data_IF_926997618007
#
_entry.id   IF_926997618007
#
_cell.length_a   1.000
_cell.length_b   1.000
_cell.length_c   1.000
_cell.angle_alpha   90.00
_cell.angle_beta   90.00
_cell.angle_gamma   90.00
#
_symmetry.space_group_name_H-M   'P 1'
#
loop_
_entity.id
_entity.type
_entity.pdbx_description
1 polymer ?
#
# COMPACT_ATOMS: atom_id res chain seq x y z
N UNK A 1 14.92 9.60 -11.85
CA UNK A 1 14.75 8.94 -10.82
C UNK A 1 14.10 7.74 -10.63
N UNK A 2 14.57 6.56 -9.81
CA UNK A 2 13.54 5.46 -9.64
C UNK A 2 12.86 5.51 -8.67
N UNK A 3 11.25 4.92 -9.06
CA UNK A 3 10.08 5.66 -8.04
C UNK A 3 9.47 4.06 -7.97
N UNK A 4 8.86 3.59 -6.80
CA UNK A 4 8.13 2.52 -6.44
C UNK A 4 6.85 3.14 -6.41
N UNK A 5 5.67 2.51 -6.93
CA UNK A 5 3.98 2.93 -7.32
C UNK A 5 3.70 2.13 -6.61
N UNK A 6 2.33 2.12 -6.21
CA UNK A 6 1.12 1.29 -5.65
C UNK A 6 1.00 0.58 -6.88
N UNK A 7 0.82 -0.48 -7.36
CA UNK A 7 0.97 -1.30 -8.27
C UNK A 7 -0.95 -0.93 -9.27
N UNK A 8 -1.87 -0.77 -8.15
CA UNK A 8 -3.02 -0.33 -8.85
C UNK A 8 -3.17 0.90 -9.15
N UNK A 9 -2.56 2.13 -8.78
CA UNK A 9 -2.14 2.70 -9.25
C UNK A 9 -1.80 3.17 -10.68
N UNK A 10 -1.24 2.35 -11.43
CA UNK A 10 -0.87 2.42 -12.61
C UNK A 10 -1.77 1.17 -13.69
N UNK A 11 -3.20 0.93 -13.02
CA UNK A 11 -4.00 -0.03 -13.59
C UNK A 11 -3.88 -1.64 -13.48
N UNK A 12 -3.14 -1.91 -12.44
CA UNK A 12 -2.88 -3.53 -12.57
C UNK A 12 -4.08 -3.79 -11.22
N UNK A 13 -4.85 -4.50 -11.48
CA UNK A 13 -5.69 -5.24 -11.18
C UNK A 13 -5.76 -5.96 -9.60
N UNK A 14 -5.19 -5.65 -9.07
CA UNK A 14 -4.61 -6.05 -7.26
C UNK A 14 -5.47 -5.65 -6.18
N UNK A 15 -6.68 -4.21 -6.45
CA UNK A 15 -6.94 -4.08 -5.19
C UNK A 15 -8.15 -5.13 -5.15
N UNK A 16 -8.62 -5.17 -3.64
CA UNK A 16 -9.33 -6.09 -2.88
C UNK A 16 -10.32 -6.64 -3.76
N UNK A 17 -11.09 -6.06 -4.30
CA UNK A 17 -12.29 -6.40 -5.16
C UNK A 17 -11.80 -6.37 -6.56
N UNK A 18 -10.49 -6.94 -7.02
CA UNK A 18 -10.33 -6.96 -8.15
C UNK A 18 -10.23 -5.96 -9.64
N UNK A 19 -10.63 -4.37 -8.96
CA UNK A 19 -10.30 -3.32 -10.02
C UNK A 19 -8.75 -2.92 -9.55
N UNK A 20 -9.02 -1.41 -9.96
CA UNK A 20 -7.81 -0.70 -9.77
C UNK A 20 -8.06 0.26 -9.63
N UNK A 21 -7.06 1.24 -9.13
CA UNK A 21 -7.09 2.58 -8.88
C UNK A 21 -6.32 3.58 -9.74
N UNK A 22 -6.14 3.34 -10.98
CA UNK A 22 -5.68 4.24 -12.06
C UNK A 22 -5.94 5.43 -11.92
N UNK A 23 -4.49 5.96 -11.71
CA UNK A 23 -4.25 7.73 -11.68
C UNK A 23 -3.83 8.32 -13.25
N UNK A 24 -4.21 9.11 -13.63
CA UNK A 24 -3.65 9.76 -14.57
C UNK A 24 -2.30 10.44 -13.89
N UNK A 25 -2.84 11.18 -13.21
CA UNK A 25 -1.76 12.35 -12.21
C UNK A 25 -0.71 11.18 -11.67
N UNK A 26 -0.63 10.34 -10.86
CA UNK A 26 0.68 9.16 -11.17
C UNK A 26 1.14 9.07 -12.50
N UNK A 27 0.86 8.40 -13.51
CA UNK A 27 0.81 8.32 -14.96
C UNK A 27 1.80 9.25 -15.43
N UNK A 28 1.69 10.34 -15.25
CA UNK A 28 2.05 12.00 -16.03
C UNK A 28 3.11 11.90 -14.98
N UNK A 29 3.20 11.74 -13.51
CA UNK A 29 4.64 11.71 -12.86
C UNK A 29 5.75 11.33 -12.67
N UNK A 30 5.53 9.57 -13.13
CA UNK A 30 6.45 8.96 -13.33
C UNK A 30 6.86 8.74 -14.97
N UNK A 31 6.42 9.15 -15.52
CA UNK A 31 6.69 9.26 -17.35
C UNK A 31 8.18 9.97 -17.05
N UNK A 32 8.85 9.07 -18.15
CA UNK A 32 10.70 9.23 -18.06
C UNK A 32 11.58 8.94 -16.87
N UNK A 33 10.33 8.34 -15.85
CA UNK A 33 11.61 7.88 -14.72
C UNK A 33 11.41 6.16 -14.83
N UNK A 34 12.57 5.85 -14.30
CA UNK A 34 12.56 4.10 -14.06
C UNK A 34 10.77 3.70 -13.19
N UNK A 35 10.36 2.95 -13.67
CA UNK A 35 9.42 2.21 -12.39
C UNK A 35 9.89 1.02 -11.80
N UNK A 36 9.31 1.05 -10.90
CA UNK A 36 8.66 -0.78 -10.12
C UNK A 36 7.49 -0.61 -9.55
N UNK A 37 6.89 -1.19 -9.28
CA UNK A 37 5.33 -1.62 -9.03
C UNK A 37 5.25 -2.50 -7.96
N UNK A 38 4.68 -2.21 -6.76
CA UNK A 38 4.55 -3.35 -5.47
C UNK A 38 3.16 -3.02 -5.50
N UNK A 39 2.59 -4.48 -4.63
CA UNK A 39 1.65 -4.45 -3.91
C UNK A 39 1.88 -5.14 -2.47
N UNK A 40 2.04 -4.85 -1.67
CA UNK A 40 2.10 -5.26 -0.75
C UNK A 40 1.36 -6.37 -0.14
N UNK A 41 -0.08 -6.55 -0.54
CA UNK A 41 -1.10 -7.44 -0.30
C UNK A 41 -0.69 -8.59 -0.91
N UNK A 42 -0.50 -8.24 -2.23
CA UNK A 42 -0.20 -9.39 -3.05
C UNK A 42 0.58 -10.32 -2.80
N UNK A 43 2.15 -9.83 -2.58
CA UNK A 43 3.33 -9.96 -2.64
C UNK A 43 3.44 -10.59 -1.00
N UNK A 44 2.60 -10.83 0.14
CA UNK A 44 1.97 -11.01 1.42
C UNK A 44 1.32 -12.69 0.87
N UNK A 45 1.04 -13.13 -0.09
CA UNK A 45 0.43 -13.95 -0.55
C UNK A 45 -1.31 -13.91 -0.06
N UNK A 46 -2.18 -13.06 -0.65
CA UNK A 46 -3.03 -12.83 -0.48
C UNK A 46 -3.97 -13.00 -1.50
N UNK A 47 -4.91 -13.49 -1.82
CA UNK A 47 -5.80 -13.42 -3.10
C UNK A 47 -6.49 -12.01 -3.38
N UNK A 48 -6.65 -12.35 -4.67
CA UNK A 48 -7.48 -11.36 -5.41
C UNK A 48 -8.61 -12.16 -6.43
N UNK A 49 -9.65 -11.86 -6.00
CA UNK A 49 -10.21 -10.73 -4.70
C UNK A 49 -9.98 -11.56 -3.61
N UNK A 50 -10.20 -10.38 -2.74
CA UNK A 50 -9.95 -10.37 -1.15
C UNK A 50 -11.19 -9.94 -0.17
N UNK A 51 -11.60 -10.51 0.69
CA UNK A 51 -12.37 -9.55 1.81
C UNK A 51 -11.54 -8.58 1.95
N UNK A 52 -12.39 -6.90 2.48
CA UNK A 52 -10.99 -5.63 3.05
C UNK A 52 -11.02 -6.45 4.45
N UNK A 53 -9.83 -5.28 4.67
CA UNK A 53 -9.51 -5.61 5.91
C UNK A 53 -8.84 -4.54 6.65
N UNK A 54 -8.92 -4.29 7.78
CA UNK A 54 -8.75 -2.73 8.15
C UNK A 54 -8.01 -3.34 9.67
N UNK A 55 -6.85 -2.03 10.24
CA UNK A 55 -6.01 -2.23 11.37
C UNK A 55 -7.04 -2.28 12.98
N UNK A 56 -7.14 -3.12 13.52
CA UNK A 56 -7.51 -3.33 14.75
C UNK A 56 -7.14 -3.83 15.96
N UNK A 57 -6.55 -2.75 16.73
CA UNK A 57 -5.92 -2.81 17.98
C UNK A 57 -4.43 -3.36 17.58
N UNK A 58 -3.67 -2.67 16.37
CA UNK A 58 -2.48 -2.95 15.84
C UNK A 58 -2.44 -4.09 14.82
N UNK A 59 -3.25 -4.92 14.71
CA UNK A 59 -3.59 -6.43 14.11
C UNK A 59 -4.53 -6.43 12.18
N UNK A 60 -3.84 -6.45 11.66
CA UNK A 60 -4.67 -6.70 10.62
C UNK A 60 -5.78 -7.15 10.60
N UNK A 61 -6.95 -7.38 10.59
CA UNK A 61 -8.16 -8.52 10.02
C UNK A 61 -9.03 -8.21 9.40
N UNK A 62 -9.91 -8.94 8.86
CA UNK A 62 -11.28 -9.27 8.22
C UNK A 62 -12.28 -8.34 9.15
N UNK A 63 -13.50 -8.27 8.76
CA UNK A 63 -14.59 -7.90 9.30
C UNK A 63 -15.00 -8.80 10.15
N UNK A 64 -14.69 -10.28 9.70
CA UNK A 64 -15.55 -11.61 10.36
C UNK A 64 -14.68 -11.59 11.73
N UNK A 65 -13.23 -11.01 11.57
CA UNK A 65 -12.30 -11.10 12.91
C UNK A 65 -10.87 -11.69 12.51
N UNK A 66 -11.20 -12.87 11.11
CA UNK A 66 -10.27 -13.24 10.92
C UNK A 66 -9.01 -12.70 10.76
N UNK A 67 -7.41 -12.82 11.34
CA UNK A 67 -6.16 -11.98 10.89
C UNK A 67 -5.44 -12.66 9.51
N UNK A 68 -5.25 -11.40 9.06
CA UNK A 68 -4.54 -11.68 7.82
C UNK A 68 -3.46 -10.69 8.48
N UNK A 69 -2.81 -10.20 9.83
CA UNK A 69 -1.81 -9.49 9.64
C UNK A 69 -0.40 -10.07 9.21
N UNK A 70 0.03 -11.63 9.50
CA UNK A 70 1.04 -11.90 9.21
C UNK A 70 1.19 -11.90 7.86
N UNK A 71 0.03 -12.15 6.93
CA UNK A 71 0.45 -11.51 5.50
C UNK A 71 0.35 -10.76 4.81
N UNK A 72 0.29 -9.16 5.47
CA UNK A 72 0.45 -7.42 5.55
C UNK A 72 1.88 -7.54 6.22
N UNK A 73 2.30 -8.28 6.79
CA UNK A 73 3.76 -8.33 7.52
C UNK A 73 4.74 -8.17 6.82
N UNK A 74 4.47 -9.32 6.26
CA UNK A 74 5.64 -10.18 5.20
C UNK A 74 5.42 -9.47 3.66
N UNK A 75 4.24 -9.16 3.36
CA UNK A 75 4.17 -8.28 2.02
C UNK A 75 4.93 -7.04 1.93
N UNK A 76 4.33 -6.19 3.25
CA UNK A 76 5.34 -5.25 3.44
C UNK A 76 6.64 -4.89 3.81
N UNK A 77 7.39 -6.61 4.08
CA UNK A 77 8.50 -6.58 4.35
C UNK A 77 9.31 -7.01 2.67
N UNK A 78 8.73 -7.62 1.91
CA UNK A 78 9.26 -8.12 0.94
C UNK A 78 9.36 -7.04 -0.24
N UNK A 79 8.43 -5.94 -0.33
CA UNK A 79 8.05 -5.14 -0.81
C UNK A 79 8.69 -3.97 -0.37
N UNK A 80 9.33 -3.77 0.88
CA UNK A 80 10.62 -3.03 1.40
C UNK A 80 11.72 -3.41 1.02
N UNK A 81 11.86 -4.85 1.06
CA UNK A 81 13.40 -5.49 0.63
C UNK A 81 13.76 -5.18 -1.32
N UNK A 82 12.26 -5.01 -1.74
CA UNK A 82 12.67 -4.54 -3.32
C UNK A 82 13.00 -3.00 -3.52
N UNK A 83 12.31 -2.46 -2.89
CA UNK A 83 12.83 -0.74 -2.59
C UNK A 83 13.91 -0.71 -2.90
N UNK A 84 14.36 -1.33 -1.40
CA UNK A 84 16.08 -0.82 -1.31
C UNK A 84 17.24 -1.57 -2.34
N UNK A 85 16.75 -2.95 -2.69
CA UNK A 85 17.61 -3.56 -3.54
C UNK A 85 17.46 -3.27 -4.62
N UNK A 86 16.19 -2.17 -5.06
CA UNK A 86 16.36 -1.32 -6.65
C UNK A 86 17.02 0.17 -6.46
N UNK A 87 17.42 0.57 -5.39
CA UNK A 87 17.48 1.74 -4.91
C UNK A 87 16.41 2.59 -5.25
N UNK A 88 15.57 2.85 -5.02
CA UNK A 88 14.27 3.56 -5.33
C UNK A 88 14.50 4.96 -4.44
N UNK A 89 14.32 6.02 -4.84
CA UNK A 89 14.80 7.48 -4.45
C UNK A 89 12.77 7.37 -3.82
N UNK A 90 11.86 7.38 -4.59
CA UNK A 90 10.59 7.89 -3.83
C UNK A 90 9.48 6.65 -4.10
N UNK A 91 8.61 6.77 -3.13
CA UNK A 91 7.52 5.98 -3.23
C UNK A 91 6.21 6.53 -3.21
N UNK A 92 5.14 5.63 -4.54
CA UNK A 92 4.02 6.99 -4.37
C UNK A 92 2.90 5.88 -4.24
N UNK A 93 2.19 6.16 -3.23
CA UNK A 93 1.47 4.89 -2.27
C UNK A 93 -0.50 5.74 -2.41
N UNK A 94 -0.86 4.37 -2.45
CA UNK A 94 -2.57 4.89 -2.62
C UNK A 94 -2.86 4.96 -1.04
N UNK A 95 -3.61 5.93 -1.54
CA UNK A 95 -4.59 6.00 0.63
C UNK A 95 -5.06 4.94 0.93
N UNK A 96 -5.29 5.37 2.43
CA UNK A 96 -5.80 4.74 3.09
C UNK A 96 -5.90 3.18 3.23
N UNK A 97 -5.58 2.52 2.54
CA UNK A 97 -4.82 1.35 2.82
C UNK A 97 -4.29 0.60 3.79
N UNK A 98 -4.31 -0.79 4.65
CA UNK A 98 -3.77 -0.53 5.95
C UNK A 98 -2.33 -1.27 5.63
N UNK A 99 -2.08 -1.05 4.20
CA UNK A 99 -0.47 -1.34 3.46
C UNK A 99 -0.21 0.09 3.05
N UNK A 100 -0.64 0.99 2.31
CA UNK A 100 -0.14 1.45 1.45
C UNK A 100 -0.89 3.22 2.31
N UNK A 101 -1.81 3.19 3.10
CA UNK A 101 -1.99 4.24 3.60
C UNK A 101 -0.93 5.18 4.31
N UNK A 102 -0.63 6.72 3.74
CA UNK A 102 0.42 7.62 4.30
C UNK A 102 -0.46 8.48 5.34
N UNK A 103 -1.28 9.22 5.20
CA UNK A 103 -2.07 10.07 6.48
C UNK A 103 -3.61 9.58 7.27
N UNK A 104 -3.70 8.53 6.09
CA UNK A 104 -4.61 7.94 7.11
C UNK A 104 -5.53 6.99 6.70
N UNK A 105 -5.78 6.51 7.92
CA UNK A 105 -6.22 4.66 7.62
C UNK A 105 -8.03 4.55 7.91
N UNK A 106 -8.42 3.13 7.63
CA UNK A 106 -9.76 3.09 8.69
C UNK A 106 -9.42 2.78 9.93
N UNK A 107 -10.59 3.02 10.63
CA UNK A 107 -10.15 2.81 12.73
C UNK A 107 -10.58 1.50 13.02
N UNK A 108 -10.81 0.52 11.64
CA UNK A 108 -10.81 -0.76 12.74
C UNK A 108 -12.11 -1.21 12.93
N UNK A 109 -13.46 -0.25 12.72
CA UNK A 109 -15.01 -0.44 12.75
C UNK A 109 -15.27 -1.25 11.88
N UNK A 110 -14.83 -1.13 10.11
CA UNK A 110 -15.73 -1.44 9.38
C UNK A 110 -16.95 -0.93 8.83
N UNK A 111 -16.59 0.78 9.71
CA UNK A 111 -18.01 1.72 8.97
C UNK A 111 -17.53 2.95 7.97
N UNK A 112 -16.11 3.05 7.81
CA UNK A 112 -16.13 3.59 6.83
C UNK A 112 -15.14 4.96 7.27
N UNK A 113 -14.97 5.25 8.56
CA UNK A 113 -14.65 5.93 9.70
C UNK A 113 -13.00 5.85 9.11
N UNK A 114 -12.72 7.50 8.71
CA UNK A 114 -10.87 7.55 9.05
C UNK A 114 -10.12 8.61 10.14
N UNK A 115 -9.07 7.73 10.63
CA UNK A 115 -8.38 8.14 11.81
C UNK A 115 -7.25 8.46 11.03
N UNK A 116 -6.34 9.43 11.65
CA UNK A 116 -4.71 10.00 11.47
C UNK A 116 -4.31 8.26 11.61
N UNK A 117 -2.91 8.05 10.56
CA UNK A 117 -2.44 6.83 10.52
C UNK A 117 -1.82 6.26 9.41
N UNK A 118 -0.84 5.43 9.45
CA UNK A 118 -0.06 4.89 8.70
C UNK A 118 -0.53 3.07 8.50
N UNK A 119 -0.28 3.05 7.16
CA UNK A 119 -0.54 1.43 7.28
C UNK A 119 0.81 0.85 7.14
N UNK A 120 0.86 -0.47 7.36
CA UNK A 120 2.11 -1.11 7.81
C UNK A 120 3.17 -1.30 6.69
N UNK A 121 3.32 -0.98 5.50
CA UNK A 121 4.41 -0.78 4.47
C UNK A 121 4.93 0.36 4.52
N UNK A 122 3.35 1.44 4.81
CA UNK A 122 4.35 2.75 4.84
C UNK A 122 5.08 3.55 6.19
N UNK A 123 4.73 2.55 6.88
CA UNK A 123 5.72 3.09 8.42
C UNK A 123 6.78 2.09 8.22
N UNK A 124 6.88 1.13 7.76
CA UNK A 124 8.31 0.49 6.99
C UNK A 124 8.97 1.11 6.47
N UNK A 125 8.51 2.26 5.41
CA UNK A 125 9.15 2.60 4.67
C UNK A 125 9.97 3.98 5.44
N UNK A 126 8.75 4.36 5.90
CA UNK A 126 9.23 5.66 6.90
C UNK A 126 10.07 5.46 8.21
N UNK A 127 10.40 4.34 8.90
CA UNK A 127 11.88 3.87 9.52
C UNK A 127 12.96 3.74 8.80
N UNK A 128 12.70 3.20 7.26
CA UNK A 128 13.96 3.25 6.80
C UNK A 128 14.41 4.69 6.16
N UNK A 129 13.76 5.85 6.60
CA UNK A 129 14.30 6.73 5.93
C UNK A 129 13.75 7.05 4.47
N UNK A 130 13.09 6.17 4.06
CA UNK A 130 12.45 6.49 2.43
C UNK A 130 11.68 7.33 2.47
N UNK A 131 11.45 8.40 1.08
CA UNK A 131 10.89 9.01 0.85
C UNK A 131 9.00 8.63 0.33
N UNK A 132 7.89 9.01 0.77
CA UNK A 132 6.80 8.37 0.35
C UNK A 132 5.85 9.65 0.08
N UNK A 133 5.38 9.46 -1.02
CA UNK A 133 3.80 10.22 -1.22
C UNK A 133 2.73 9.55 -1.63
N UNK A 134 1.73 10.23 -0.88
CA UNK A 134 -0.02 9.85 -0.74
C UNK A 134 0.14 10.19 -2.50
N UNK A 135 -0.68 9.29 -3.18
CA UNK A 135 -1.27 9.51 -4.14
C UNK A 135 -2.17 10.88 -4.62
N UNK A 136 -2.77 11.54 -3.40
CA UNK A 136 -3.33 12.97 -3.05
C UNK A 136 -2.25 14.13 -2.86
N UNK A 137 -1.27 13.97 -3.18
CA UNK A 137 -0.56 15.10 -3.11
C UNK A 137 0.46 15.35 -4.30
N UNK A 138 -0.04 14.36 -5.62
CA UNK A 138 0.24 14.68 -6.90
C UNK A 138 -0.73 15.93 -7.59
#
# INVERSE_FOLDING_TARGET
>A
MKIAVSACLLGDNCKYNGGNNYSEKVAEFVKGHDIIQVCPEIMGGLPTPREPAEIVNGIVKHKDGTSVDAEFRKGAELALNKVITEGVDLVILQSRSPSCGVYHIYDGTFSGTLIPGQGIFTKLLKENNIKVLDVSEL
#
